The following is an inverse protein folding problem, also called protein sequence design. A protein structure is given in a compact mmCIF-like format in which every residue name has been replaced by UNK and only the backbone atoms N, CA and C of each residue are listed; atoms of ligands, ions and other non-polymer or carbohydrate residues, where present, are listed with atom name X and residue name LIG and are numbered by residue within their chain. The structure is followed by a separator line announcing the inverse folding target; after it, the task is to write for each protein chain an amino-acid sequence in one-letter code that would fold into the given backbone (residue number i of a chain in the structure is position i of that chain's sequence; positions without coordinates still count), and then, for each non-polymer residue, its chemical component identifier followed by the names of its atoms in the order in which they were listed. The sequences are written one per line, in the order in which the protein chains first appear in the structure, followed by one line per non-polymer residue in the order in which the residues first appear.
data_IF_602771941071
#
_entry.id   IF_602771941071
#
_cell.length_a   1.000
_cell.length_b   1.000
_cell.length_c   1.000
_cell.angle_alpha   90.00
_cell.angle_beta   90.00
_cell.angle_gamma   90.00
#
_symmetry.space_group_name_H-M   'P 1'
#
loop_
_entity.id
_entity.type
_entity.pdbx_description
1 polymer ?
#
# COMPACT_ATOMS: atom_id res chain seq x y z
N UNK A 1 26.69 2.90 1.62
CA UNK A 1 26.11 3.21 2.10
C UNK A 1 25.57 3.91 2.82
N UNK A 2 24.85 4.58 2.92
CA UNK A 2 23.96 5.96 3.66
C UNK A 2 22.43 5.40 4.31
N UNK A 3 22.34 6.02 5.51
CA UNK A 3 21.31 5.88 6.18
C UNK A 3 20.93 7.07 6.39
N UNK A 4 19.45 7.16 5.91
CA UNK A 4 18.54 8.95 6.42
C UNK A 4 17.80 8.22 7.14
N UNK A 5 18.21 9.08 8.01
CA UNK A 5 17.07 8.53 9.68
C UNK A 5 16.41 9.97 9.78
N UNK A 6 15.40 9.98 10.58
CA UNK A 6 14.45 10.97 11.06
C UNK A 6 13.58 11.55 9.83
N UNK A 7 12.81 12.99 10.36
CA UNK A 7 11.85 13.49 9.24
C UNK A 7 12.47 14.12 8.40
N UNK A 8 13.88 14.60 8.12
CA UNK A 8 14.42 15.55 7.04
C UNK A 8 14.86 14.53 6.38
N UNK A 9 15.24 13.06 6.73
CA UNK A 9 15.83 12.20 5.87
C UNK A 9 14.95 11.78 4.98
N UNK A 10 13.29 11.25 5.70
CA UNK A 10 12.21 11.01 5.20
C UNK A 10 11.68 11.76 4.19
N UNK A 11 11.77 13.09 4.25
CA UNK A 11 11.35 13.54 3.35
C UNK A 11 12.20 14.14 2.16
N UNK A 12 13.69 13.94 2.46
CA UNK A 12 14.73 13.96 1.63
C UNK A 12 14.36 12.19 0.58
N UNK A 13 14.17 11.56 1.31
CA UNK A 13 14.20 10.40 0.11
C UNK A 13 12.52 10.49 -0.94
N UNK A 14 11.36 10.41 0.12
CA UNK A 14 10.16 10.51 -0.36
C UNK A 14 9.64 11.68 -1.47
N UNK A 15 10.66 12.97 -1.53
CA UNK A 15 10.26 14.14 -2.35
C UNK A 15 11.14 14.35 -3.75
N UNK A 16 11.87 12.93 -3.57
CA UNK A 16 12.93 13.22 -4.69
C UNK A 16 12.58 11.99 -5.40
N UNK A 17 11.96 11.16 -5.16
CA UNK A 17 11.97 9.81 -6.23
C UNK A 17 11.58 10.42 -7.36
N UNK A 18 12.08 9.50 -8.27
CA UNK A 18 12.21 10.11 -10.03
C UNK A 18 12.83 11.16 -10.19
N UNK A 19 13.71 12.02 -9.08
CA UNK A 19 14.57 13.00 -9.64
C UNK A 19 16.12 12.92 -9.32
N UNK A 20 16.46 12.77 -7.73
CA UNK A 20 17.40 12.39 -7.18
C UNK A 20 17.90 10.68 -6.11
N UNK A 21 16.87 10.24 -6.23
CA UNK A 21 16.61 9.03 -5.86
C UNK A 21 15.17 7.83 -6.53
N UNK A 22 16.11 6.56 -7.00
CA UNK A 22 15.12 5.73 -7.55
C UNK A 22 14.98 4.70 -6.28
N UNK A 23 13.59 4.04 -6.51
CA UNK A 23 13.51 2.75 -5.91
C UNK A 23 14.03 2.16 -6.82
N UNK A 24 14.62 1.16 -5.59
CA UNK A 24 15.54 -0.23 -6.25
C UNK A 24 14.98 -1.51 -5.47
N UNK A 25 14.43 -2.40 -5.83
CA UNK A 25 14.25 -3.66 -5.49
C UNK A 25 15.07 -4.57 -6.03
N UNK A 26 15.24 -5.81 -4.69
CA UNK A 26 16.24 -6.83 -5.26
C UNK A 26 15.60 -8.26 -6.04
N UNK A 27 16.12 -8.46 -6.97
CA UNK A 27 15.93 -9.09 -8.13
C UNK A 27 14.38 -10.43 -7.34
N UNK A 28 14.68 -10.89 -6.34
CA UNK A 28 13.75 -11.88 -5.95
C UNK A 28 12.46 -11.25 -5.46
N UNK A 29 12.63 -10.10 -4.97
CA UNK A 29 11.12 -9.02 -5.06
C UNK A 29 10.34 -8.84 -5.99
N UNK A 30 11.53 -8.59 -7.61
CA UNK A 30 10.74 -8.27 -8.33
C UNK A 30 10.10 -9.40 -9.35
N UNK A 31 10.98 -10.56 -9.24
CA UNK A 31 10.02 -11.79 -9.72
C UNK A 31 8.92 -11.71 -8.59
N UNK A 32 8.59 -11.98 -7.86
CA UNK A 32 7.60 -12.33 -7.23
C UNK A 32 6.61 -11.48 -6.84
N UNK A 33 6.84 -10.04 -7.54
CA UNK A 33 5.52 -9.02 -7.38
C UNK A 33 5.15 -9.07 -8.88
N UNK A 34 6.21 -9.28 -9.57
CA UNK A 34 5.96 -8.83 -10.86
C UNK A 34 5.84 -7.57 -11.09
N UNK A 35 5.13 -7.16 -12.57
CA UNK A 35 5.06 -5.99 -12.55
C UNK A 35 3.88 -5.27 -11.78
N UNK A 36 4.20 -4.26 -11.00
CA UNK A 36 3.20 -3.45 -9.93
C UNK A 36 3.14 -2.18 -9.86
N UNK A 37 2.30 -1.50 -8.98
CA UNK A 37 2.61 -0.21 -8.73
C UNK A 37 4.00 0.32 -7.77
N UNK A 38 4.30 -0.96 -7.21
CA UNK A 38 5.19 -0.40 -6.38
C UNK A 38 6.45 -0.71 -7.04
N UNK A 39 6.84 -1.13 -7.93
CA UNK A 39 8.11 -1.06 -8.67
C UNK A 39 8.19 -0.44 -9.98
N UNK A 40 6.99 -0.33 -10.51
CA UNK A 40 7.05 0.91 -11.46
C UNK A 40 7.71 2.58 -11.03
N UNK A 41 8.38 3.20 -12.04
CA UNK A 41 8.85 4.48 -11.68
C UNK A 41 8.51 5.35 -12.70
N UNK A 42 8.41 6.66 -12.85
CA UNK A 42 8.35 7.36 -13.90
C UNK A 42 7.07 7.85 -14.34
N UNK A 43 6.84 8.17 -15.45
CA UNK A 43 5.14 8.67 -15.62
C UNK A 43 4.58 7.53 -15.97
N UNK A 44 5.19 6.19 -16.07
CA UNK A 44 3.92 4.84 -16.30
C UNK A 44 3.68 4.68 -15.23
N UNK A 45 4.34 4.94 -13.72
CA UNK A 45 4.24 4.73 -12.75
C UNK A 45 3.01 6.16 -12.29
N UNK A 46 3.11 7.41 -12.54
CA UNK A 46 2.11 7.77 -12.60
C UNK A 46 0.98 8.04 -13.13
N UNK A 47 0.87 7.69 -14.44
CA UNK A 47 -0.42 7.29 -15.25
C UNK A 47 -1.26 6.20 -14.68
N UNK A 48 -0.46 4.90 -13.96
CA UNK A 48 -1.14 3.76 -13.29
C UNK A 48 -1.55 4.54 -12.20
N UNK A 49 -0.72 5.35 -10.92
CA UNK A 49 -1.31 5.80 -9.88
C UNK A 49 -2.35 6.65 -10.02
N UNK A 50 -2.56 7.26 -11.16
CA UNK A 50 -3.87 8.23 -11.57
C UNK A 50 -5.20 7.38 -11.92
N UNK A 51 -4.95 6.92 -12.48
CA UNK A 51 -5.62 5.74 -13.24
C UNK A 51 -6.59 4.88 -11.18
N UNK A 52 -5.62 4.25 -10.65
CA UNK A 52 -6.16 3.87 -9.41
C UNK A 52 -6.82 4.57 -8.30
N UNK A 53 -6.31 5.97 -8.10
CA UNK A 53 -6.55 6.47 -7.51
C UNK A 53 -8.15 6.72 -7.54
N UNK A 54 -8.80 6.90 -8.60
CA UNK A 54 -9.99 7.05 -8.73
C UNK A 54 -10.72 6.11 -8.19
N UNK A 55 -10.30 4.76 -8.25
CA UNK A 55 -10.58 3.71 -7.52
C UNK A 55 -11.04 3.85 -5.60
N UNK A 56 -9.87 4.20 -5.51
CA UNK A 56 -9.65 4.22 -3.91
C UNK A 56 -9.79 5.84 -3.38
N UNK A 57 -11.11 6.45 -4.21
CA UNK A 57 -11.71 7.88 -3.79
C UNK A 57 -12.20 7.51 -2.03
N UNK A 58 -12.80 8.48 -1.36
CA UNK A 58 -12.69 8.40 -0.12
C UNK A 58 -14.47 7.56 -0.38
N UNK A 59 -15.09 7.86 -1.32
CA UNK A 59 -16.41 7.50 -1.50
C UNK A 59 -16.28 6.18 -1.93
N UNK A 60 -15.43 5.98 -2.67
CA UNK A 60 -15.67 3.99 -3.02
C UNK A 60 -15.38 3.35 -2.28
N UNK A 61 -14.39 4.00 -1.12
CA UNK A 61 -13.60 3.64 0.32
C UNK A 61 -14.76 3.39 1.41
N UNK A 62 -15.98 4.13 1.26
CA UNK A 62 -17.08 4.29 1.99
C UNK A 62 -17.63 3.60 1.74
N UNK A 63 -18.36 2.96 0.59
CA UNK A 63 -18.81 1.62 0.02
C UNK A 63 -18.32 0.76 0.62
N UNK A 64 -17.19 0.61 0.84
CA UNK A 64 -16.25 -0.91 1.28
C UNK A 64 -17.03 -1.14 2.74
N UNK A 65 -17.75 -0.12 3.22
CA UNK A 65 -17.43 -0.29 5.00
C UNK A 65 -18.73 -1.34 5.16
N UNK A 66 -19.88 -1.20 5.10
CA UNK A 66 -20.87 -2.45 5.30
C UNK A 66 -20.20 -3.69 5.13
N UNK A 67 -19.63 -4.14 3.63
CA UNK A 67 -18.98 -5.50 3.48
C UNK A 67 -17.25 -5.87 4.07
N UNK A 68 -16.74 -4.76 5.06
CA UNK A 68 -15.81 -4.94 5.65
C UNK A 68 -16.30 -5.72 6.91
N UNK A 69 -17.52 -4.88 7.54
CA UNK A 69 -18.23 -5.37 8.79
C UNK A 69 -18.87 -6.43 9.20
N UNK A 70 -19.54 -6.69 7.53
CA UNK A 70 -20.22 -8.12 7.47
C UNK A 70 -19.17 -9.27 7.67
N UNK A 71 -18.41 -9.08 6.71
CA UNK A 71 -17.17 -9.93 6.99
C UNK A 71 -16.14 -10.59 8.25
N UNK A 72 -16.02 -9.56 8.49
CA UNK A 72 -15.05 -9.45 10.18
C UNK A 72 -16.59 -9.70 10.80
N UNK A 73 -17.65 -9.64 11.10
CA UNK A 73 -18.40 -10.20 12.43
C UNK A 73 -18.64 -11.71 11.68
N UNK A 74 -18.68 -12.25 10.82
CA UNK A 74 -18.84 -13.44 10.40
C UNK A 74 -17.90 -14.30 10.83
N UNK A 75 -16.71 -13.26 10.73
CA UNK A 75 -14.99 -14.37 10.44
C UNK A 75 -14.99 -14.62 12.39
N UNK A 76 -15.51 -13.09 13.39
CA UNK A 76 -15.62 -13.19 14.72
C UNK A 76 -16.54 -14.38 15.05
N UNK A 77 -17.61 -14.20 14.97
CA UNK A 77 -18.73 -15.02 15.03
C UNK A 77 -18.47 -16.74 14.95
N UNK A 78 -17.80 -16.90 13.29
CA UNK A 78 -17.52 -18.00 13.21
C UNK A 78 -16.03 -18.64 13.72
N UNK A 79 -15.07 -17.90 14.10
CA UNK A 79 -14.21 -18.85 14.72
C UNK A 79 -13.59 -17.75 16.05
N UNK A 80 -14.00 -17.07 16.73
CA UNK A 80 -13.83 -16.30 17.73
C UNK A 80 -14.76 -16.28 18.55
N UNK A 81 -15.78 -16.44 18.70
CA UNK A 81 -16.66 -16.21 19.52
C UNK A 81 -16.77 -18.01 20.29
N UNK A 82 -16.20 -17.82 21.64
CA UNK A 82 -15.88 -18.68 22.41
C UNK A 82 -13.95 -18.68 23.57
N UNK A 83 -13.56 -17.60 23.01
CA UNK A 83 -12.43 -17.37 23.39
C UNK A 83 -12.54 -15.84 24.68
N UNK A 84 -13.78 -15.01 24.43
CA UNK A 84 -13.94 -14.45 25.30
C UNK A 84 -14.89 -15.00 26.59
N UNK A 85 -14.17 -16.71 27.21
CA UNK A 85 -14.28 -16.22 29.13
C UNK A 85 -12.98 -15.97 29.52
N UNK A 86 -12.96 -14.96 29.98
CA UNK A 86 -12.52 -14.33 31.06
C UNK A 86 -13.61 -14.56 32.44
#
# INVERSE_FOLDING_TARGET
MAVLCGPAGNKFVFSNEGKKVAVWWPSSVQQLIGPSLVNTSGDEARVHRKMLMNFFSIESLMQCIPTVDEVTRGHLATHWQGMLRL
#
